data_IF_107232370606
#
_entry.id   IF_107232370606
#
_cell.length_a   1.000
_cell.length_b   1.000
_cell.length_c   1.000
_cell.angle_alpha   90.00
_cell.angle_beta   90.00
_cell.angle_gamma   90.00
#
_symmetry.space_group_name_H-M   'P 1'
#
loop_
_entity.id
_entity.type
_entity.pdbx_description
1 polymer ?
#
# COMPACT_ATOMS: atom_id res chain seq x y z
N UNK A 1 1.75 -13.21 25.90
CA UNK A 1 2.68 -12.14 25.12
C UNK A 1 1.68 -11.79 24.09
N UNK A 2 1.52 -9.86 24.31
CA UNK A 2 0.67 -9.19 23.14
C UNK A 2 1.24 -9.24 21.90
N UNK A 3 1.14 -9.84 20.91
CA UNK A 3 1.96 -9.25 19.44
C UNK A 3 1.74 -8.02 19.04
N UNK A 4 1.92 -7.05 19.60
CA UNK A 4 1.25 -6.27 19.06
C UNK A 4 1.57 -5.78 17.12
N UNK A 5 0.33 -6.08 16.47
CA UNK A 5 0.34 -6.12 15.32
C UNK A 5 0.50 -4.17 14.71
N UNK A 6 1.73 -4.14 15.19
CA UNK A 6 1.78 -2.31 14.89
C UNK A 6 1.03 -1.97 13.29
N UNK A 7 0.59 -1.36 12.73
CA UNK A 7 0.16 -0.95 11.48
C UNK A 7 1.09 0.32 11.31
N UNK A 8 1.93 0.34 10.31
CA UNK A 8 2.91 1.31 10.25
C UNK A 8 2.57 2.09 8.71
N UNK A 9 2.56 3.67 8.73
CA UNK A 9 2.30 4.13 7.65
C UNK A 9 3.81 3.72 6.89
N UNK A 10 3.67 2.87 5.75
CA UNK A 10 5.08 2.69 5.26
C UNK A 10 5.36 4.09 3.92
N UNK A 11 4.12 4.50 3.52
CA UNK A 11 4.29 5.75 2.54
C UNK A 11 3.22 6.60 2.90
N UNK A 12 3.59 7.59 2.25
CA UNK A 12 2.60 9.04 1.72
C UNK A 12 2.28 8.95 0.24
N UNK A 13 1.53 9.85 0.04
CA UNK A 13 1.11 10.21 -1.39
C UNK A 13 2.24 9.56 -2.63
N UNK A 14 1.55 8.64 -3.70
CA UNK A 14 2.50 8.61 -4.87
C UNK A 14 1.67 8.11 -6.09
N UNK A 15 1.67 8.64 -6.79
CA UNK A 15 1.26 8.98 -8.65
C UNK A 15 1.63 7.09 -9.32
N UNK A 16 0.62 6.49 -9.40
CA UNK A 16 0.89 5.14 -10.41
C UNK A 16 0.13 5.24 -11.18
N UNK A 17 0.09 5.65 -12.26
CA UNK A 17 -0.30 5.61 -13.66
C UNK A 17 -2.20 5.93 -13.49
N UNK A 18 -2.71 4.72 -13.50
CA UNK A 18 -4.43 4.83 -12.85
C UNK A 18 -4.55 4.97 -11.82
N UNK A 19 -3.98 5.02 -10.87
CA UNK A 19 -4.64 5.05 -9.59
C UNK A 19 -3.50 6.14 -9.06
N UNK A 20 -3.75 6.86 -7.86
CA UNK A 20 -3.18 8.18 -7.17
C UNK A 20 -3.33 7.27 -5.91
N UNK A 21 -2.05 6.51 -5.04
CA UNK A 21 -1.66 6.52 -3.98
C UNK A 21 -1.67 7.77 -2.25
N UNK A 22 -2.70 7.56 -1.65
CA UNK A 22 -2.80 8.61 -1.06
C UNK A 22 -1.97 8.41 0.26
N UNK A 23 -2.72 7.16 1.04
CA UNK A 23 -1.88 6.63 2.16
C UNK A 23 -1.58 4.83 1.97
N UNK A 24 -0.52 4.44 2.24
CA UNK A 24 -0.06 3.37 2.38
C UNK A 24 0.23 2.85 3.73
N UNK A 25 -0.38 1.66 4.42
CA UNK A 25 -0.34 1.19 5.62
C UNK A 25 0.14 -0.56 5.39
N UNK A 26 1.12 -0.87 5.97
CA UNK A 26 1.74 -2.38 6.07
C UNK A 26 1.89 -2.44 7.35
N UNK A 27 1.96 -4.07 7.37
CA UNK A 27 2.25 -4.36 8.32
C UNK A 27 3.87 -5.07 8.78
N UNK A 28 4.46 -4.19 9.55
CA UNK A 28 6.21 -4.82 9.72
C UNK A 28 6.09 -6.25 10.51
N UNK A 29 5.86 -7.11 9.57
CA UNK A 29 5.50 -8.54 10.27
C UNK A 29 7.04 -9.03 9.81
N UNK A 30 8.25 -9.69 10.98
CA UNK A 30 9.37 -10.13 10.87
C UNK A 30 9.26 -11.23 9.05
N UNK A 31 8.68 -10.94 8.40
CA UNK A 31 8.99 -12.36 7.32
C UNK A 31 9.67 -12.18 6.29
N UNK A 32 10.33 -13.24 5.94
CA UNK A 32 11.60 -12.92 4.73
C UNK A 32 10.95 -12.61 3.43
N UNK A 33 9.90 -12.06 3.53
CA UNK A 33 9.78 -11.37 2.25
C UNK A 33 9.67 -9.79 2.22
N UNK A 34 9.54 -9.24 3.52
CA UNK A 34 9.71 -8.17 3.66
C UNK A 34 8.09 -7.33 4.20
N UNK A 35 7.92 -5.98 4.06
CA UNK A 35 6.91 -5.71 4.45
C UNK A 35 5.84 -5.73 4.06
N UNK A 36 4.51 -6.49 4.78
CA UNK A 36 3.39 -7.09 3.96
C UNK A 36 2.39 -5.60 4.18
N UNK A 37 2.11 -5.20 2.62
CA UNK A 37 0.90 -3.98 2.72
C UNK A 37 -0.33 -4.42 2.78
N UNK A 38 -0.92 -4.09 3.43
CA UNK A 38 -2.39 -4.54 4.77
C UNK A 38 -3.34 -3.69 3.81
N UNK A 39 -3.45 -2.48 3.88
CA UNK A 39 -3.96 -1.13 3.33
C UNK A 39 -4.17 -0.29 2.65
N UNK A 40 -4.37 0.11 1.64
CA UNK A 40 -3.90 1.74 1.08
C UNK A 40 -5.41 1.81 0.62
N UNK A 41 -5.23 3.53 0.66
CA UNK A 41 -5.66 4.62 0.21
C UNK A 41 -5.96 5.04 -1.09
N UNK A 42 -6.18 4.94 -1.89
CA UNK A 42 -6.17 5.40 -3.38
C UNK A 42 -7.47 5.88 -4.22
N UNK A 43 -6.87 6.96 -5.04
CA UNK A 43 -7.89 7.36 -6.51
C UNK A 43 -7.35 6.99 -7.65
N UNK A 44 -9.01 6.35 -7.88
CA UNK A 44 -8.88 5.90 -9.16
C UNK A 44 -9.10 6.58 -10.24
N UNK A 45 -7.60 7.46 -11.48
CA UNK A 45 -8.21 8.28 -12.53
C UNK A 45 -9.04 7.41 -13.41
N UNK A 46 -9.28 6.31 -13.59
CA UNK A 46 -10.25 6.27 -14.45
C UNK A 46 -11.88 6.26 -14.33
N UNK A 47 -12.34 6.25 -12.56
CA UNK A 47 -13.66 6.22 -12.34
C UNK A 47 -13.84 8.23 -11.74
N UNK A 48 -12.25 7.94 -11.38
CA UNK A 48 -12.61 9.80 -10.50
C UNK A 48 -13.23 9.37 -9.11
N UNK A 49 -12.96 8.37 -8.64
CA UNK A 49 -13.36 7.88 -7.29
C UNK A 49 -12.25 7.60 -6.11
N UNK A 50 -12.46 8.04 -5.34
CA UNK A 50 -11.97 7.28 -4.00
C UNK A 50 -12.29 6.25 -3.78
N UNK A 51 -11.47 5.22 -2.85
CA UNK A 51 -11.09 4.01 -2.32
C UNK A 51 -10.12 3.72 -1.35
N UNK A 52 -10.65 2.37 -0.76
CA UNK A 52 -9.93 1.68 0.35
C UNK A 52 -9.96 0.30 -0.37
N UNK A 53 -8.74 -0.08 -0.66
CA UNK A 53 -7.91 -0.93 -0.78
C UNK A 53 -7.36 -1.87 0.47
N UNK A 54 -8.09 -3.05 0.65
CA UNK A 54 -7.34 -3.68 2.00
C UNK A 54 -7.10 -5.57 1.50
N UNK A 55 -6.13 -6.21 1.69
CA UNK A 55 -6.25 -7.96 1.87
C UNK A 55 -8.00 -8.10 2.51
N UNK A 56 -8.06 -9.14 1.53
CA UNK A 56 -7.97 -9.72 -0.08
C UNK A 56 -9.05 -8.93 -0.85
N UNK A 57 -9.73 -7.37 -0.42
CA UNK A 57 -10.26 -7.13 -0.82
C UNK A 57 -9.91 -5.47 -1.57
N UNK A 58 -9.57 -5.83 -2.66
CA UNK A 58 -9.35 -4.56 -3.91
C UNK A 58 -7.62 -4.61 -3.29
N UNK A 59 -6.90 -5.51 -2.60
CA UNK A 59 -5.10 -5.74 -2.48
C UNK A 59 -5.27 -7.31 -2.45
N UNK A 60 -4.04 -7.46 -3.38
CA UNK A 60 -3.43 -8.77 -3.07
C UNK A 60 -2.24 -8.39 -3.47
N UNK A 61 -1.36 -8.81 -2.17
CA UNK A 61 0.18 -8.82 -2.28
C UNK A 61 1.07 -9.78 -3.11
N UNK A 62 1.88 -9.58 -3.80
CA UNK A 62 2.60 -10.58 -4.78
C UNK A 62 4.16 -10.41 -4.57
N UNK A 63 4.72 -11.34 -4.75
CA UNK A 63 6.56 -11.53 -4.36
C UNK A 63 6.82 -10.12 -5.54
N UNK A 64 7.30 -8.71 -4.68
CA UNK A 64 8.28 -7.67 -5.65
C UNK A 64 6.85 -6.80 -5.67
N UNK A 65 5.60 -6.65 -5.03
CA UNK A 65 4.81 -5.20 -4.59
C UNK A 65 3.40 -5.87 -4.32
N UNK A 66 2.81 -5.52 -4.69
CA UNK A 66 0.94 -5.38 -4.79
C UNK A 66 0.25 -5.10 -5.85
N UNK A 67 -0.81 -6.13 -6.03
CA UNK A 67 -2.14 -5.90 -6.99
C UNK A 67 -3.35 -4.77 -6.65
N UNK A 68 -3.23 -3.80 -6.91
CA UNK A 68 -4.43 -2.54 -6.79
C UNK A 68 -5.54 -2.89 -7.36
N UNK A 69 -6.95 -3.08 -7.17
CA UNK A 69 -8.00 -3.28 -7.88
C UNK A 69 -9.04 -2.02 -7.04
N UNK A 70 -9.46 -1.26 -8.13
CA UNK A 70 -10.58 -0.36 -7.54
C UNK A 70 -12.23 -1.22 -7.33
N UNK A 71 -12.78 -0.93 -6.09
CA UNK A 71 -14.09 -1.60 -5.92
C UNK A 71 -15.37 -1.11 -6.70
N UNK A 72 -14.81 0.17 -7.40
CA UNK A 72 -16.27 0.70 -8.25
C UNK A 72 -16.69 0.58 -9.36
N UNK A 73 -14.96 -0.08 -10.19
CA UNK A 73 -14.93 0.06 -11.84
C UNK A 73 -14.06 -1.27 -11.88
N UNK A 74 -13.92 -1.70 -10.90
CA UNK A 74 -12.87 -3.34 -11.39
C UNK A 74 -11.54 -2.90 -12.00
N UNK A 75 -11.11 -1.83 -12.25
CA UNK A 75 -9.71 -1.61 -12.74
C UNK A 75 -9.01 -2.05 -11.82
N UNK A 76 -7.59 -2.87 -12.60
CA UNK A 76 -6.81 -3.39 -11.50
C UNK A 76 -5.26 -2.65 -11.67
N UNK A 77 -4.32 -2.94 -11.21
CA UNK A 77 -3.16 -2.23 -11.79
C UNK A 77 -1.80 -3.22 -10.89
N UNK A 78 -0.82 -3.45 -10.80
CA UNK A 78 0.46 -3.89 -10.35
C UNK A 78 1.37 -2.60 -10.00
N UNK A 79 1.44 -2.84 -8.80
CA UNK A 79 2.44 -1.54 -7.98
C UNK A 79 3.65 -2.51 -7.68
N UNK A 80 4.89 -2.39 -8.49
CA UNK A 80 6.26 -2.56 -8.13
C UNK A 80 6.42 -2.45 -6.83
N UNK A 81 7.19 -3.19 -5.98
CA UNK A 81 7.77 -2.96 -4.72
C UNK A 81 8.77 -1.35 -4.30
N UNK A 82 9.21 -1.03 -5.35
CA UNK A 82 10.13 0.62 -6.19
C UNK A 82 9.34 1.12 -5.74
N UNK A 83 8.34 2.04 -6.38
CA UNK A 83 7.32 2.62 -6.12
C UNK A 83 7.23 2.67 -4.16
N UNK A 84 6.56 1.66 -3.97
CA UNK A 84 6.19 1.55 -2.00
C UNK A 84 7.26 2.04 -1.50
N UNK A 85 8.48 1.57 -1.93
CA UNK A 85 9.73 1.99 -0.94
C UNK A 85 10.32 3.48 -1.45
N UNK A 86 9.91 4.16 -2.84
CA UNK A 86 9.99 5.43 -3.04
C UNK A 86 8.67 6.59 -2.65
N UNK A 87 7.91 6.15 -1.69
CA UNK A 87 6.62 6.73 -0.97
C UNK A 87 7.87 7.32 0.60
N UNK A 88 7.67 8.29 0.86
CA UNK A 88 8.31 8.72 2.40
C UNK A 88 7.54 7.97 3.12
N UNK A 89 8.08 6.87 3.92
CA UNK A 89 8.18 6.22 4.99
C UNK A 89 7.75 7.57 5.96
N UNK A 90 6.59 7.04 6.55
CA UNK A 90 5.83 8.26 8.05
C UNK A 90 6.33 7.32 8.97
N UNK A 91 7.90 6.95 9.26
CA UNK A 91 8.04 6.34 10.28
C UNK A 91 9.63 5.92 10.54
N UNK A 92 10.58 7.01 10.61
CA UNK A 92 11.51 6.66 11.24
C UNK A 92 12.67 8.16 10.96
N UNK A 93 12.26 8.94 12.28
CA UNK A 93 13.74 10.23 12.79
C UNK A 93 14.59 9.07 12.98
N UNK A 94 15.30 9.29 12.08
CA UNK A 94 16.82 8.90 12.29
C UNK A 94 17.26 9.91 13.23
N UNK A 95 17.27 9.04 14.48
CA UNK A 95 18.39 10.16 15.98
C UNK A 95 19.81 9.79 15.45
N UNK A 96 20.28 10.92 15.02
CA UNK A 96 21.73 11.39 14.65
C UNK A 96 22.12 12.69 16.05
#
# INVERSE_FOLDING_TARGET
>A
MCEREEHHSCGAAGETGRFRLDQVECLDVARPDGPSIVKVHAHCHTCDSDFVAREPVGLTAISGGAVLSCTHCSNRQAIGQGVFDSLPRSGRRNSA
#
